data_IF_005963823486
#
_entry.id   IF_005963823486
#
_cell.length_a   1.000
_cell.length_b   1.000
_cell.length_c   1.000
_cell.angle_alpha   90.00
_cell.angle_beta   90.00
_cell.angle_gamma   90.00
#
_symmetry.space_group_name_H-M   'P 1'
#
loop_
_entity.id
_entity.type
_entity.pdbx_description
1 polymer ?
#
# COMPACT_ATOMS: atom_id res chain seq x y z
N UNK A 1 22.89 -18.29 26.33
CA UNK A 1 23.75 -17.08 25.26
C UNK A 1 23.88 -15.70 26.22
N UNK A 2 25.01 -15.58 26.51
CA UNK A 2 25.43 -14.36 27.21
C UNK A 2 26.22 -13.10 26.03
N UNK A 3 24.91 -11.98 25.93
CA UNK A 3 25.81 -10.90 24.94
C UNK A 3 25.25 -9.31 25.81
N UNK A 4 26.03 -8.73 25.34
CA UNK A 4 26.20 -6.98 25.62
C UNK A 4 24.81 -6.64 25.35
N UNK A 5 24.66 -6.66 23.81
CA UNK A 5 23.12 -5.92 22.93
C UNK A 5 22.70 -6.78 21.97
N UNK A 6 21.41 -6.67 22.23
CA UNK A 6 20.46 -7.31 21.14
C UNK A 6 19.79 -5.99 20.13
N UNK A 7 19.92 -6.51 18.86
CA UNK A 7 19.51 -5.43 17.88
C UNK A 7 18.00 -6.27 17.59
N UNK A 8 16.77 -6.09 17.44
CA UNK A 8 15.78 -6.83 16.68
C UNK A 8 15.47 -5.96 15.30
N UNK A 9 16.03 -6.85 14.03
CA UNK A 9 15.32 -5.78 13.12
C UNK A 9 14.31 -6.61 12.05
N UNK A 10 13.57 -6.92 13.11
CA UNK A 10 12.65 -8.07 12.67
C UNK A 10 11.16 -6.56 11.75
N UNK A 11 10.99 -5.71 11.33
CA UNK A 11 10.22 -4.87 10.91
C UNK A 11 9.18 -4.45 11.59
N UNK A 12 8.11 -3.94 11.38
CA UNK A 12 7.12 -3.26 12.32
C UNK A 12 5.52 -3.57 11.47
N UNK A 13 4.77 -3.05 12.20
CA UNK A 13 3.09 -3.47 11.72
C UNK A 13 2.36 -2.22 12.00
N UNK A 14 1.45 -2.16 11.11
CA UNK A 14 0.30 -0.68 11.39
C UNK A 14 0.02 -1.14 12.82
N UNK A 15 -0.74 -0.14 13.43
CA UNK A 15 -1.90 -0.41 14.77
C UNK A 15 -2.68 -0.35 13.90
N UNK A 16 -3.88 -1.55 14.09
CA UNK A 16 -4.98 -1.79 13.47
C UNK A 16 -6.33 -1.16 14.66
N UNK A 17 -6.03 -1.07 15.49
CA UNK A 17 -6.65 -0.51 16.28
C UNK A 17 -8.12 0.23 15.82
N UNK A 18 -7.87 1.19 15.00
CA UNK A 18 -8.82 2.51 14.75
C UNK A 18 -9.61 1.90 13.59
N UNK A 19 -9.33 0.98 13.18
CA UNK A 19 -10.24 0.03 12.41
C UNK A 19 -10.44 -1.35 12.25
N UNK A 20 -10.68 -1.82 13.52
CA UNK A 20 -10.45 -3.16 13.45
C UNK A 20 -11.91 -3.36 13.92
N UNK A 21 -13.14 -2.80 13.81
CA UNK A 21 -14.87 -2.94 14.19
C UNK A 21 -15.14 -2.74 12.56
N UNK A 22 -14.31 -2.28 12.15
CA UNK A 22 -14.83 -1.96 10.31
C UNK A 22 -14.64 -3.10 9.61
N UNK A 23 -15.09 -3.21 8.45
CA UNK A 23 -15.45 -4.43 7.17
C UNK A 23 -13.91 -4.47 6.52
N UNK A 24 -12.63 -4.47 7.29
CA UNK A 24 -11.76 -4.62 6.30
C UNK A 24 -11.03 -5.88 6.46
N UNK A 25 -10.89 -6.26 5.21
CA UNK A 25 -10.33 -7.57 4.72
C UNK A 25 -8.71 -7.28 4.79
N UNK A 26 -8.18 -8.21 5.69
CA UNK A 26 -6.76 -8.23 5.74
C UNK A 26 -5.97 -9.46 5.27
N UNK A 27 -4.92 -9.65 4.45
CA UNK A 27 -4.23 -10.26 3.91
C UNK A 27 -3.63 -11.24 5.40
N UNK A 28 -3.54 -12.57 5.57
CA UNK A 28 -3.38 -12.98 6.99
C UNK A 28 -1.82 -13.35 6.84
N UNK A 29 -1.18 -13.06 5.71
CA UNK A 29 0.56 -13.31 6.20
C UNK A 29 0.83 -11.70 6.44
N UNK A 30 0.56 -10.55 5.54
CA UNK A 30 1.09 -9.29 5.49
C UNK A 30 0.63 -8.58 6.86
N UNK A 31 -0.88 -8.89 6.80
CA UNK A 31 -1.89 -7.60 7.89
C UNK A 31 -2.11 -6.75 6.86
N UNK A 32 -1.96 -6.49 5.38
CA UNK A 32 -2.26 -5.46 4.66
C UNK A 32 -3.58 -6.15 4.42
N UNK A 33 -4.71 -4.46 4.19
CA UNK A 33 -5.62 -5.06 2.52
C UNK A 33 -5.61 -6.08 1.94
N UNK A 34 -6.81 -6.79 1.64
CA UNK A 34 -6.54 -8.03 0.64
C UNK A 34 -6.04 -7.75 -0.72
N UNK A 35 -6.78 -6.83 -0.98
CA UNK A 35 -6.57 -6.34 -2.75
C UNK A 35 -4.96 -6.20 -3.22
N UNK A 36 -4.68 -5.48 -2.21
CA UNK A 36 -3.40 -4.87 -2.84
C UNK A 36 -2.32 -5.67 -2.21
N UNK A 37 -2.26 -6.56 -1.04
CA UNK A 37 -1.70 -7.39 -0.89
C UNK A 37 -1.18 -8.43 -1.65
N UNK A 38 -2.67 -9.33 -2.92
CA UNK A 38 -2.51 -9.68 -3.71
C UNK A 38 -2.20 -9.19 -5.01
N UNK A 39 -2.23 -7.93 -5.15
CA UNK A 39 -1.49 -7.05 -6.18
C UNK A 39 -0.26 -6.77 -6.24
N UNK A 40 0.32 -7.45 -5.32
CA UNK A 40 2.07 -6.88 -4.77
C UNK A 40 2.61 -8.50 -4.63
N UNK A 41 1.63 -9.26 -4.43
CA UNK A 41 1.96 -10.62 -4.52
C UNK A 41 2.00 -11.09 -6.55
N UNK A 42 1.26 -10.64 -6.46
CA UNK A 42 1.63 -10.73 -8.36
C UNK A 42 2.78 -10.27 -9.11
N UNK A 43 2.57 -8.62 -8.64
CA UNK A 43 4.17 -8.48 -9.16
C UNK A 43 5.26 -8.55 -8.60
N UNK A 44 5.10 -9.35 -7.83
CA UNK A 44 6.98 -9.81 -7.06
C UNK A 44 7.18 -11.12 -8.11
N UNK A 45 6.26 -11.97 -8.54
CA UNK A 45 6.58 -12.99 -9.41
C UNK A 45 7.60 -13.79 -8.57
N UNK A 46 8.12 -14.62 -9.67
CA UNK A 46 8.92 -15.84 -8.95
C UNK A 46 10.26 -15.56 -8.26
N UNK A 47 10.53 -14.51 -8.10
CA UNK A 47 12.19 -13.84 -7.55
C UNK A 47 12.12 -12.65 -6.90
N UNK A 48 13.10 -11.81 -6.34
CA UNK A 48 13.18 -10.92 -6.01
C UNK A 48 12.74 -9.56 -6.48
N UNK A 49 12.23 -8.87 -6.48
CA UNK A 49 11.16 -7.64 -7.65
C UNK A 49 11.96 -6.79 -6.93
N UNK A 50 12.66 -5.61 -7.78
CA UNK A 50 13.45 -4.54 -7.60
C UNK A 50 12.63 -3.70 -6.66
N UNK A 51 12.76 -3.70 -5.56
CA UNK A 51 12.28 -2.93 -4.66
C UNK A 51 12.17 -1.52 -5.13
N UNK A 52 12.83 -0.72 -5.86
CA UNK A 52 13.10 0.91 -6.19
C UNK A 52 11.77 0.65 -7.68
N UNK A 53 11.25 -0.16 -8.55
CA UNK A 53 10.75 -0.36 -9.66
C UNK A 53 8.95 -0.17 -9.07
N UNK A 54 8.65 0.01 -7.84
CA UNK A 54 7.49 0.00 -7.21
C UNK A 54 6.47 0.73 -8.03
N UNK A 55 5.50 0.27 -8.20
CA UNK A 55 4.47 1.56 -9.06
C UNK A 55 2.71 1.58 -7.81
N UNK A 56 2.17 2.37 -7.97
CA UNK A 56 0.80 2.76 -7.47
C UNK A 56 0.05 1.32 -8.17
N UNK A 57 -0.67 0.81 -7.63
CA UNK A 57 -1.82 -0.16 -8.08
C UNK A 57 -3.33 0.58 -8.57
N UNK A 58 -3.17 1.30 -8.70
CA UNK A 58 -4.69 2.03 -8.56
C UNK A 58 -5.95 2.16 -7.48
N UNK A 59 -6.18 3.18 -7.73
CA UNK A 59 -7.04 2.95 -6.40
C UNK A 59 -8.05 2.02 -6.02
N UNK A 60 -8.51 1.42 -7.19
CA UNK A 60 -9.31 -0.16 -6.87
C UNK A 60 -9.04 -1.40 -5.77
N UNK A 61 -7.67 -1.51 -6.14
CA UNK A 61 -6.65 -2.52 -4.85
C UNK A 61 -6.73 -1.68 -4.02
N UNK A 62 -7.14 -0.54 -3.75
CA UNK A 62 -7.12 0.19 -2.45
C UNK A 62 -8.65 -0.13 -1.52
N UNK A 63 -9.35 -0.75 -2.33
CA UNK A 63 -10.74 -0.37 -1.82
C UNK A 63 -11.08 -1.86 -0.93
N UNK A 64 -11.22 -1.57 0.10
CA UNK A 64 -11.77 -2.67 0.87
C UNK A 64 -13.65 -2.58 1.46
N UNK A 65 -13.80 -3.75 1.60
CA UNK A 65 -15.31 -4.10 1.68
C UNK A 65 -16.30 -2.75 2.35
N UNK A 66 -15.02 -2.29 3.69
CA UNK A 66 -16.01 -1.38 4.29
C UNK A 66 -16.38 -0.23 3.03
N UNK A 67 -17.35 0.22 2.79
CA UNK A 67 -17.67 1.61 1.62
C UNK A 67 -16.72 2.79 2.61
N UNK A 68 -16.53 3.91 1.23
CA UNK A 68 -15.60 4.93 1.54
C UNK A 68 -14.43 4.93 2.40
N UNK A 69 -14.01 3.75 2.81
CA UNK A 69 -12.90 3.72 3.45
C UNK A 69 -11.45 3.09 3.14
N UNK A 70 -10.44 3.86 2.98
CA UNK A 70 -9.22 3.62 2.68
C UNK A 70 -8.23 3.45 3.68
N UNK A 71 -7.13 2.37 3.57
CA UNK A 71 -5.43 2.03 4.38
C UNK A 71 -4.89 2.28 3.51
N UNK A 72 -4.14 3.59 3.87
CA UNK A 72 -3.18 3.86 2.79
C UNK A 72 -1.78 4.35 2.98
N UNK A 73 -1.06 4.38 2.31
CA UNK A 73 0.51 4.23 2.82
C UNK A 73 1.42 3.29 3.73
N UNK A 74 2.17 3.25 4.38
CA UNK A 74 2.46 2.45 4.78
C UNK A 74 2.15 0.86 5.53
N UNK A 75 0.81 1.49 6.07
CA UNK A 75 0.08 0.77 6.75
C UNK A 75 -0.76 0.07 5.87
N UNK A 76 -0.79 0.28 4.21
CA UNK A 76 -1.83 -0.51 3.40
C UNK A 76 -0.86 -1.63 2.94
N UNK A 77 0.25 -1.15 3.32
CA UNK A 77 1.64 -2.08 2.63
C UNK A 77 1.58 -3.62 3.73
N UNK A 78 1.30 -3.54 5.26
CA UNK A 78 1.38 -4.06 6.36
C UNK A 78 2.71 -4.66 6.77
N UNK A 79 3.55 -5.87 6.42
CA UNK A 79 4.85 -6.51 7.11
C UNK A 79 5.90 -6.65 5.44
N UNK A 80 4.90 -5.90 4.46
CA UNK A 80 5.88 -6.14 3.78
C UNK A 80 7.23 -5.09 3.32
N UNK A 81 7.88 -4.90 2.71
CA UNK A 81 9.21 -4.09 2.91
C UNK A 81 9.58 -3.65 1.61
N UNK A 82 8.53 -3.69 0.80
CA UNK A 82 8.38 -3.08 -0.62
C UNK A 82 7.87 -1.61 -0.66
N UNK A 83 7.42 -1.02 0.56
CA UNK A 83 6.97 0.56 0.51
C UNK A 83 7.83 1.48 0.09
N UNK A 84 7.66 2.34 -0.65
CA UNK A 84 8.23 3.78 -0.52
C UNK A 84 7.22 5.25 -0.50
N UNK A 85 7.84 5.56 -0.11
CA UNK A 85 6.72 6.92 0.20
C UNK A 85 6.38 7.85 -0.87
N UNK A 86 7.46 7.74 -2.06
CA UNK A 86 6.82 8.34 -3.71
C UNK A 86 5.10 6.95 -3.74
N UNK A 87 5.51 6.29 -3.85
CA UNK A 87 4.14 5.01 -3.78
C UNK A 87 2.91 5.51 -2.98
N UNK A 88 3.15 5.57 -1.78
CA UNK A 88 2.28 6.03 -0.27
C UNK A 88 1.46 7.96 -1.13
N UNK A 89 2.37 8.64 -1.65
CA UNK A 89 1.54 9.77 -1.92
C UNK A 89 1.30 9.61 -3.33
N UNK A 90 1.57 8.79 -4.47
CA UNK A 90 0.52 8.50 -5.63
C UNK A 90 -0.69 7.82 -4.93
N UNK A 91 -0.74 7.18 -3.94
CA UNK A 91 -2.06 6.12 -3.30
C UNK A 91 -2.63 7.72 -2.83
N UNK A 92 -2.72 8.82 -2.06
CA UNK A 92 -2.96 9.69 -1.76
C UNK A 92 -4.03 10.63 -2.82
N UNK A 93 -3.29 10.91 -3.81
CA UNK A 93 -3.32 11.59 -5.00
C UNK A 93 -4.85 11.11 -5.89
N UNK A 94 -4.33 9.17 -5.74
CA UNK A 94 -5.37 8.42 -6.65
C UNK A 94 -6.56 8.54 -5.79
N UNK A 95 -6.41 8.23 -4.58
CA UNK A 95 -7.79 8.42 -3.68
C UNK A 95 -8.47 10.08 -3.37
N UNK A 96 -7.69 10.68 -3.48
CA UNK A 96 -8.39 12.04 -3.49
C UNK A 96 -9.07 12.51 -4.86
N UNK A 97 -8.13 11.80 -6.05
CA UNK A 97 -9.01 12.27 -7.13
C UNK A 97 -9.97 11.69 -7.64
N UNK A 98 -9.96 10.14 -7.03
CA UNK A 98 -11.35 8.97 -7.40
C UNK A 98 -12.41 10.05 -6.65
N UNK A 99 -12.46 11.07 -5.56
CA UNK A 99 -13.34 11.71 -4.56
C UNK A 99 -13.24 13.07 -4.50
N UNK A 100 -13.14 13.56 -5.34
CA UNK A 100 -12.93 14.60 -5.31
C UNK A 100 -14.31 15.47 -6.31
N UNK A 101 -15.00 16.05 -5.78
CA UNK A 101 -15.94 17.05 -6.58
C UNK A 101 -15.77 17.91 -7.85
N UNK A 102 -14.32 18.46 -7.70
CA UNK A 102 -13.59 19.13 -8.73
C UNK A 102 -12.69 18.17 -9.03
N UNK A 103 -13.43 18.57 -10.92
CA UNK A 103 -12.31 17.93 -12.01
C UNK A 103 -11.05 18.29 -11.89
N UNK A 104 -10.38 19.68 -11.35
CA UNK A 104 -9.31 20.01 -11.43
C UNK A 104 -7.91 19.55 -10.66
N UNK A 105 -8.70 18.97 -9.52
CA UNK A 105 -7.50 18.15 -8.72
C UNK A 105 -6.67 17.00 -9.59
N UNK A 106 -7.69 16.45 -10.30
CA UNK A 106 -7.24 15.11 -11.14
C UNK A 106 -6.64 15.73 -12.35
N UNK A 107 -6.79 16.97 -12.95
CA UNK A 107 -6.26 17.09 -14.36
C UNK A 107 -4.73 17.68 -14.18
N UNK A 108 -3.71 18.21 -13.10
CA UNK A 108 -2.89 18.31 -12.95
C UNK A 108 -1.71 17.37 -12.38
N UNK A 109 -2.10 16.00 -12.23
CA UNK A 109 -1.02 15.26 -11.56
C UNK A 109 -1.48 13.36 -11.70
N UNK A 110 -1.63 13.46 -13.18
CA UNK A 110 -2.41 12.06 -13.61
C UNK A 110 -1.03 11.46 -14.31
N UNK A 111 -0.51 10.29 -14.00
CA UNK A 111 0.17 9.33 -14.86
C UNK A 111 0.81 9.85 -15.42
N UNK A 112 2.60 10.09 -15.55
CA UNK A 112 3.48 9.60 -16.56
C UNK A 112 3.44 8.21 -16.28
N UNK A 113 2.45 7.72 -16.97
CA UNK A 113 2.43 6.06 -17.11
C UNK A 113 3.67 5.93 -17.98
N UNK A 114 4.70 4.64 -17.27
CA UNK A 114 5.99 4.24 -17.56
C UNK A 114 5.39 3.45 -18.97
N UNK A 115 5.50 4.62 -20.36
CA UNK A 115 5.23 4.04 -21.60
C UNK A 115 6.79 3.46 -22.20
N UNK A 116 7.30 2.63 -22.29
CA UNK A 116 8.76 1.38 -22.66
C UNK A 116 8.42 0.26 -22.74
N UNK A 117 8.68 0.54 -24.42
CA UNK A 117 8.25 -0.83 -25.47
C UNK A 117 9.88 -1.70 -24.76
#
# INVERSE_FOLDING_TARGET
VIVDRIIGLTGFLGDTSLYRQLQVHECYATAAPMNLSAALLSAAGDGPADCLAQASHGVDVLRVPEPDFFVLGMKSYGRNNTFLLRVGYEQVDEVACAYAKSRSWCSGRGSRSAGGG
#
